data_IF_009857595762
#
_entry.id   IF_009857595762
#
_cell.length_a   1.000
_cell.length_b   1.000
_cell.length_c   1.000
_cell.angle_alpha   90.00
_cell.angle_beta   90.00
_cell.angle_gamma   90.00
#
_symmetry.space_group_name_H-M   'P 1'
#
loop_
_entity.id
_entity.type
_entity.pdbx_description
1 polymer ?
#
# COMPACT_ATOMS: atom_id res chain seq x y z
N UNK A 1 45.57 15.20 -39.18
CA UNK A 1 44.25 15.93 -39.21
C UNK A 1 44.12 17.20 -38.45
N UNK A 2 44.30 18.29 -38.97
CA UNK A 2 44.11 19.57 -38.04
C UNK A 2 43.72 20.54 -39.14
N UNK A 3 43.24 21.51 -38.76
CA UNK A 3 42.13 22.89 -39.19
C UNK A 3 41.65 23.07 -40.72
N UNK A 4 40.73 24.09 -40.44
CA UNK A 4 40.56 24.58 -41.53
C UNK A 4 38.83 25.16 -41.56
N UNK A 5 38.32 25.88 -40.90
CA UNK A 5 37.39 27.10 -41.30
C UNK A 5 37.83 28.35 -41.99
N UNK A 6 36.93 28.76 -42.77
CA UNK A 6 37.29 29.94 -43.33
C UNK A 6 35.83 30.98 -43.22
N UNK A 7 36.26 32.43 -42.69
CA UNK A 7 35.35 33.46 -42.76
C UNK A 7 35.03 33.88 -43.97
N UNK A 8 33.88 35.22 -43.55
CA UNK A 8 33.50 35.99 -44.66
C UNK A 8 32.34 36.37 -45.80
N UNK A 9 31.69 37.21 -45.98
CA UNK A 9 31.46 38.47 -45.76
C UNK A 9 30.10 38.91 -46.36
N UNK A 10 30.11 40.14 -46.01
CA UNK A 10 28.44 40.93 -45.93
C UNK A 10 27.83 41.55 -47.35
N UNK A 11 27.07 41.65 -47.85
CA UNK A 11 26.48 42.68 -48.34
C UNK A 11 24.74 41.92 -48.86
N UNK A 12 24.22 43.27 -48.67
CA UNK A 12 22.69 43.67 -48.41
C UNK A 12 22.32 43.84 -50.51
N UNK A 13 20.35 43.70 -50.22
CA UNK A 13 19.92 44.37 -51.04
C UNK A 13 18.70 44.98 -50.79
N UNK A 14 18.17 45.78 -51.28
CA UNK A 14 17.16 46.80 -50.79
C UNK A 14 15.98 47.25 -51.51
N UNK A 15 14.59 46.77 -50.69
CA UNK A 15 13.66 47.20 -51.60
C UNK A 15 12.63 48.19 -50.52
N UNK A 16 12.67 49.66 -51.41
CA UNK A 16 11.72 50.17 -51.67
C UNK A 16 10.24 50.24 -51.07
N UNK A 17 9.82 51.12 -50.29
CA UNK A 17 8.42 51.41 -50.55
C UNK A 17 7.31 50.91 -49.28
N UNK A 18 6.90 51.96 -48.39
CA UNK A 18 6.09 52.93 -48.61
C UNK A 18 4.60 52.86 -48.61
N UNK A 19 3.61 53.69 -47.32
CA UNK A 19 2.66 53.82 -47.11
C UNK A 19 1.37 52.69 -47.62
N UNK A 20 0.22 52.66 -46.42
CA UNK A 20 -0.71 53.57 -46.18
C UNK A 20 -1.64 53.30 -44.89
N UNK A 21 -1.51 54.69 -44.56
CA UNK A 21 -2.22 54.95 -43.74
C UNK A 21 -3.54 54.30 -43.29
N UNK A 22 -4.19 53.90 -42.22
CA UNK A 22 -5.75 54.55 -41.71
C UNK A 22 -5.34 54.11 -40.58
N UNK A 23 -5.35 54.06 -38.99
CA UNK A 23 -6.38 54.74 -38.49
C UNK A 23 -7.32 54.35 -38.05
N UNK A 24 -7.96 53.90 -37.12
CA UNK A 24 -9.23 54.14 -36.19
C UNK A 24 -8.70 53.84 -34.65
N UNK A 25 -9.10 55.22 -34.11
CA UNK A 25 -8.94 55.14 -32.88
C UNK A 25 -10.11 54.88 -31.96
N UNK A 26 -9.68 54.58 -30.36
CA UNK A 26 -10.78 54.59 -29.37
C UNK A 26 -11.80 53.22 -28.94
N UNK A 27 -11.94 53.28 -27.67
CA UNK A 27 -11.07 53.37 -26.75
C UNK A 27 -10.67 52.41 -25.55
N UNK A 28 -9.81 52.59 -24.88
CA UNK A 28 -9.68 51.92 -23.62
C UNK A 28 -10.60 52.06 -22.43
N UNK A 29 -11.97 51.36 -22.54
CA UNK A 29 -12.87 51.74 -21.04
C UNK A 29 -13.23 50.14 -21.27
N UNK A 30 -13.54 49.83 -19.67
CA UNK A 30 -14.29 49.14 -19.09
C UNK A 30 -15.03 47.91 -19.88
N UNK A 31 -14.78 46.43 -19.72
CA UNK A 31 -15.74 45.51 -18.62
C UNK A 31 -14.62 44.47 -18.22
N UNK A 32 -14.17 44.57 -16.66
CA UNK A 32 -13.77 43.42 -15.97
C UNK A 32 -15.34 43.36 -15.73
N UNK A 33 -15.49 41.62 -14.96
CA UNK A 33 -16.44 41.51 -14.38
C UNK A 33 -17.02 40.49 -15.19
N UNK A 34 -16.74 39.36 -15.35
CA UNK A 34 -18.06 38.11 -15.78
C UNK A 34 -17.49 36.92 -16.85
N UNK A 35 -16.52 36.49 -16.56
CA UNK A 35 -16.24 35.12 -17.28
C UNK A 35 -15.04 34.56 -16.35
N UNK A 36 -14.79 34.76 -15.15
CA UNK A 36 -14.17 33.46 -14.61
C UNK A 36 -15.03 32.89 -13.22
N UNK A 37 -15.84 32.43 -13.51
CA UNK A 37 -16.95 31.10 -12.75
C UNK A 37 -17.25 29.85 -13.37
N UNK A 38 -16.90 30.03 -14.99
CA UNK A 38 -17.32 28.29 -15.14
C UNK A 38 -16.35 27.64 -15.68
N UNK A 39 -14.98 27.71 -14.93
CA UNK A 39 -13.86 26.67 -15.36
C UNK A 39 -13.52 26.05 -14.18
N UNK A 40 -14.25 25.83 -13.03
CA UNK A 40 -14.00 25.13 -11.77
C UNK A 40 -14.77 24.29 -11.17
N UNK A 41 -15.78 24.12 -12.17
CA UNK A 41 -17.04 22.44 -11.91
C UNK A 41 -16.60 21.65 -12.49
N UNK A 42 -15.25 21.11 -13.00
CA UNK A 42 -14.59 20.30 -13.48
C UNK A 42 -13.48 19.21 -12.92
N UNK A 43 -13.45 19.84 -11.35
CA UNK A 43 -12.57 19.28 -10.35
C UNK A 43 -12.61 18.82 -9.13
N UNK A 44 -13.62 17.82 -9.21
CA UNK A 44 -14.13 17.01 -8.09
C UNK A 44 -14.29 15.89 -8.43
N UNK A 45 -14.03 15.00 -9.64
CA UNK A 45 -14.09 13.31 -9.81
C UNK A 45 -12.85 13.14 -9.21
N UNK A 46 -11.58 13.46 -8.94
CA UNK A 46 -10.37 13.35 -8.53
C UNK A 46 -10.47 12.98 -7.31
N UNK A 47 -11.23 12.09 -6.58
CA UNK A 47 -10.85 11.24 -5.28
C UNK A 47 -11.65 10.08 -5.64
N UNK A 48 -10.83 9.11 -6.31
CA UNK A 48 -10.58 7.50 -5.67
C UNK A 48 -9.31 8.02 -4.65
N UNK A 49 -10.12 8.50 -3.56
CA UNK A 49 -8.94 8.85 -2.50
C UNK A 49 -8.50 7.27 -1.73
N UNK A 50 -8.99 6.61 -1.53
CA UNK A 50 -9.06 5.41 -1.67
C UNK A 50 -7.86 4.58 -1.63
N UNK A 51 -6.48 5.08 -2.63
CA UNK A 51 -4.99 4.97 -2.40
C UNK A 51 -5.11 3.56 -1.66
N UNK A 52 -5.90 2.31 -2.27
CA UNK A 52 -5.66 1.21 -1.39
C UNK A 52 -4.70 0.42 -2.20
N UNK A 53 -3.44 0.73 -1.80
CA UNK A 53 -2.09 -0.65 -1.94
C UNK A 53 -2.41 -1.72 -1.53
N UNK A 54 -3.32 -2.44 -2.25
CA UNK A 54 -4.05 -3.73 -1.80
C UNK A 54 -4.54 -4.42 -0.36
N UNK A 55 -5.75 -4.12 -0.99
CA UNK A 55 -6.90 -4.34 -0.06
C UNK A 55 -8.01 -5.87 -0.64
N UNK A 56 -7.83 -6.94 0.23
CA UNK A 56 -8.64 -7.65 -0.19
C UNK A 56 -10.04 -8.05 -0.91
N UNK A 57 -11.03 -7.76 -2.26
CA UNK A 57 -11.68 -7.26 -2.81
C UNK A 57 -13.09 -8.09 -2.26
N UNK A 58 -12.82 -9.01 -1.39
CA UNK A 58 -14.28 -10.13 -0.84
C UNK A 58 -14.30 -8.69 0.34
N UNK A 59 -13.66 -8.03 1.16
CA UNK A 59 -13.98 -7.39 1.70
C UNK A 59 -15.11 -6.13 1.58
N UNK A 60 -15.03 -5.97 0.20
CA UNK A 60 -16.01 -4.89 -0.27
C UNK A 60 -17.78 -5.55 -0.29
N UNK A 61 -17.76 -6.56 0.14
CA UNK A 61 -18.84 -7.18 0.43
C UNK A 61 -19.42 -7.26 1.92
N UNK A 62 -18.55 -6.49 2.75
CA UNK A 62 -18.67 -6.77 4.27
C UNK A 62 -19.00 -5.16 4.83
N UNK A 63 -20.49 -5.02 5.22
CA UNK A 63 -20.76 -3.86 5.79
C UNK A 63 -20.59 -3.70 6.91
N UNK A 64 -19.80 -3.17 8.01
CA UNK A 64 -19.74 -2.96 9.14
C UNK A 64 -21.27 -2.56 9.88
N UNK A 65 -22.01 -3.84 11.23
CA UNK A 65 -23.12 -3.56 11.80
C UNK A 65 -24.06 -4.72 11.19
N UNK A 66 -23.79 -4.61 9.85
CA UNK A 66 -24.66 -5.20 9.24
C UNK A 66 -24.80 -6.50 8.41
N UNK A 67 -23.50 -6.69 8.12
CA UNK A 67 -22.81 -8.00 7.67
C UNK A 67 -22.17 -8.70 8.89
N UNK A 68 -23.04 -10.18 8.89
CA UNK A 68 -22.71 -11.06 9.82
C UNK A 68 -21.34 -12.12 9.57
N UNK A 69 -21.29 -12.78 11.31
CA UNK A 69 -19.95 -13.45 10.86
C UNK A 69 -20.33 -15.15 9.99
N UNK A 70 -21.25 -15.26 9.62
CA UNK A 70 -21.57 -16.22 8.76
C UNK A 70 -21.12 -15.88 7.43
N UNK A 71 -21.71 -14.25 7.21
CA UNK A 71 -21.05 -13.45 5.62
C UNK A 71 -19.86 -13.48 5.26
N UNK A 72 -18.87 -13.30 6.73
CA UNK A 72 -17.68 -13.33 6.93
C UNK A 72 -16.98 -14.62 6.50
N UNK A 73 -17.69 -15.91 7.06
CA UNK A 73 -17.05 -17.16 6.91
C UNK A 73 -17.60 -17.79 5.88
N UNK A 74 -18.62 -17.39 4.64
CA UNK A 74 -18.81 -17.78 3.47
C UNK A 74 -17.57 -17.03 2.81
N UNK A 75 -17.12 -15.71 2.92
CA UNK A 75 -16.48 -15.13 1.95
C UNK A 75 -15.27 -15.75 2.41
N UNK A 76 -14.16 -15.33 3.15
CA UNK A 76 -13.22 -15.54 3.71
C UNK A 76 -13.12 -17.41 3.96
N UNK A 77 -14.20 -18.04 4.14
CA UNK A 77 -13.85 -19.77 5.03
C UNK A 77 -13.45 -19.99 6.24
N UNK A 78 -13.13 -21.04 6.47
CA UNK A 78 -12.64 -21.28 8.07
C UNK A 78 -11.44 -20.63 8.54
N UNK A 79 -11.57 -19.72 9.69
CA UNK A 79 -10.46 -19.16 10.20
C UNK A 79 -9.95 -19.45 10.90
N UNK A 80 -8.32 -19.20 10.99
CA UNK A 80 -7.12 -19.88 11.14
C UNK A 80 -7.07 -20.26 12.86
N UNK A 81 -7.88 -18.83 13.30
CA UNK A 81 -7.96 -18.95 14.77
C UNK A 81 -9.29 -17.68 15.30
N UNK A 82 -9.50 -18.67 16.27
CA UNK A 82 -10.77 -17.03 17.02
C UNK A 82 -10.22 -16.47 18.28
N UNK A 83 -10.22 -15.01 18.42
CA UNK A 83 -9.83 -14.51 19.74
C UNK A 83 -11.17 -14.20 20.38
N UNK A 84 -10.97 -14.00 21.89
CA UNK A 84 -11.66 -14.05 22.41
C UNK A 84 -11.36 -12.37 22.98
N UNK A 85 -12.45 -10.99 22.52
CA UNK A 85 -11.94 -10.17 22.83
C UNK A 85 -13.24 -9.43 23.53
N UNK A 86 -12.72 -8.11 24.27
CA UNK A 86 -13.94 -7.37 25.04
C UNK A 86 -15.31 -7.38 23.72
N UNK A 87 -16.70 -7.56 24.25
CA UNK A 87 -17.71 -7.19 23.25
C UNK A 87 -17.91 -8.26 21.70
N UNK A 88 -17.35 -9.47 22.40
CA UNK A 88 -17.23 -10.48 20.93
C UNK A 88 -15.90 -11.05 20.95
N UNK A 89 -15.61 -11.05 19.57
CA UNK A 89 -14.65 -11.91 19.08
C UNK A 89 -13.31 -11.76 17.88
N UNK A 90 -12.89 -12.14 17.73
CA UNK A 90 -11.97 -11.97 16.38
C UNK A 90 -11.69 -13.05 15.56
N UNK A 91 -12.20 -13.20 14.30
CA UNK A 91 -11.67 -14.17 13.32
C UNK A 91 -10.41 -13.69 12.74
N UNK A 92 -9.42 -14.87 12.97
CA UNK A 92 -7.78 -14.63 12.32
C UNK A 92 -8.04 -15.36 10.61
N UNK A 93 -7.64 -14.40 9.83
CA UNK A 93 -7.11 -15.19 8.88
C UNK A 93 -6.29 -14.81 8.12
N UNK A 94 -5.23 -15.27 7.80
CA UNK A 94 -3.79 -15.38 7.14
C UNK A 94 -4.33 -15.88 5.27
N UNK A 95 -4.31 -14.29 4.72
CA UNK A 95 -4.80 -14.41 2.93
C UNK A 95 -3.75 -15.27 2.36
N UNK A 96 -3.50 -16.29 2.40
CA UNK A 96 -2.64 -17.43 1.77
C UNK A 96 -1.22 -17.14 1.80
N UNK A 97 -0.20 -18.00 1.34
CA UNK A 97 1.37 -18.42 1.56
C UNK A 97 1.81 -17.20 1.29
N UNK A 98 1.22 -16.23 0.13
CA UNK A 98 1.92 -15.31 -0.33
C UNK A 98 1.04 -13.58 0.09
N UNK A 99 0.31 -13.74 0.54
CA UNK A 99 -0.84 -12.43 0.92
C UNK A 99 -0.18 -11.79 2.20
N UNK A 100 -0.06 -10.64 1.60
CA UNK A 100 0.42 -9.54 2.97
C UNK A 100 0.00 -9.24 3.75
N UNK A 101 -1.13 -10.35 4.31
CA UNK A 101 -1.75 -9.85 5.49
C UNK A 101 -2.12 -10.73 6.20
N UNK A 102 -2.31 -10.51 7.48
CA UNK A 102 -2.75 -11.33 8.16
C UNK A 102 -3.97 -10.59 8.87
N UNK A 103 -5.40 -10.84 8.69
CA UNK A 103 -6.45 -9.81 9.30
C UNK A 103 -7.41 -10.47 10.38
N UNK A 104 -7.76 -9.31 10.88
CA UNK A 104 -8.48 -10.06 12.19
C UNK A 104 -9.81 -9.09 12.05
N UNK A 105 -10.86 -9.92 11.77
CA UNK A 105 -12.45 -9.65 11.73
C UNK A 105 -13.08 -9.49 13.16
N UNK A 106 -13.49 -8.26 13.65
CA UNK A 106 -14.40 -8.01 14.41
C UNK A 106 -15.64 -8.27 14.47
N UNK A 107 -15.97 -9.39 14.95
CA UNK A 107 -17.47 -10.00 15.52
C UNK A 107 -17.91 -9.32 17.02
N UNK A 108 -18.72 -8.58 16.98
CA UNK A 108 -19.25 -8.08 18.17
C UNK A 108 -20.39 -9.42 18.57
N UNK A 109 -20.76 -8.97 19.80
CA UNK A 109 -21.79 -10.17 20.89
C UNK A 109 -23.26 -10.34 19.98
N UNK A 110 -23.32 -9.27 19.04
CA UNK A 110 -24.88 -9.99 18.40
C UNK A 110 -24.44 -10.60 17.28
N UNK A 111 -23.08 -10.82 16.48
CA UNK A 111 -22.61 -11.46 15.42
C UNK A 111 -22.48 -10.81 14.72
N UNK A 112 -22.40 -9.23 14.58
CA UNK A 112 -22.22 -8.98 13.32
C UNK A 112 -20.51 -8.03 13.45
N UNK A 113 -20.55 -8.25 11.87
CA UNK A 113 -19.26 -7.63 11.37
C UNK A 113 -18.92 -6.22 11.92
N UNK A 114 -17.67 -5.76 12.65
CA UNK A 114 -17.05 -4.27 12.89
C UNK A 114 -16.60 -4.25 12.41
N UNK A 115 -15.90 -4.40 11.28
CA UNK A 115 -14.70 -3.98 11.02
C UNK A 115 -13.51 -4.71 11.10
N UNK A 116 -12.16 -4.38 10.52
CA UNK A 116 -11.11 -5.52 10.64
C UNK A 116 -10.09 -4.66 10.93
N UNK A 117 -8.35 -5.71 11.26
CA UNK A 117 -7.56 -5.27 11.35
C UNK A 117 -6.48 -5.84 11.04
N UNK A 118 -5.22 -5.34 10.61
CA UNK A 118 -4.01 -5.87 9.96
C UNK A 118 -3.20 -6.01 10.68
N UNK A 119 -2.53 -7.33 10.94
CA UNK A 119 -2.29 -8.10 12.22
C UNK A 119 -0.48 -7.75 11.42
N UNK A 120 0.00 -8.57 10.48
CA UNK A 120 1.11 -8.08 9.95
C UNK A 120 1.46 -6.05 9.87
N UNK A 121 1.76 -5.25 10.89
CA UNK A 121 2.51 -4.06 10.87
C UNK A 121 3.31 -4.20 11.52
N UNK A 122 4.49 -2.94 11.61
CA UNK A 122 5.68 -2.55 11.85
C UNK A 122 5.02 -2.72 13.42
N UNK A 123 4.49 -2.05 13.54
CA UNK A 123 4.09 -1.52 15.36
C UNK A 123 4.28 -3.25 15.63
N UNK A 124 3.38 -4.57 15.15
CA UNK A 124 3.31 -5.64 15.75
C UNK A 124 4.43 -6.24 15.69
N UNK A 125 5.38 -6.48 14.74
CA UNK A 125 6.76 -6.75 15.08
C UNK A 125 7.51 -6.61 16.11
N UNK A 126 7.41 -4.94 16.02
CA UNK A 126 8.33 -4.41 17.31
C UNK A 126 8.10 -4.92 18.27
N UNK A 127 6.67 -5.47 18.70
CA UNK A 127 6.31 -6.65 19.58
C UNK A 127 6.60 -7.86 19.68
N UNK A 128 7.21 -8.06 18.72
CA UNK A 128 8.00 -9.82 18.98
C UNK A 128 9.33 -9.36 19.69
N UNK A 129 9.75 -10.06 20.81
CA UNK A 129 10.49 -9.69 21.49
C UNK A 129 11.68 -11.15 21.56
N UNK A 130 13.00 -11.01 21.76
CA UNK A 130 13.38 -12.25 22.29
C UNK A 130 13.12 -12.94 23.73
N UNK A 131 12.58 -14.62 24.06
CA UNK A 131 12.12 -14.66 24.59
C UNK A 131 11.11 -15.23 25.26
N UNK A 132 10.07 -14.33 24.31
CA UNK A 132 8.63 -15.20 23.66
C UNK A 132 8.28 -16.40 24.01
N UNK A 133 7.58 -16.91 23.65
CA UNK A 133 6.75 -18.30 22.95
C UNK A 133 6.30 -18.02 21.57
N UNK A 134 6.63 -19.12 20.69
CA UNK A 134 5.92 -19.34 19.48
C UNK A 134 4.21 -18.83 19.48
N UNK A 135 2.96 -19.33 21.02
CA UNK A 135 1.92 -19.24 21.18
C UNK A 135 1.84 -17.75 21.36
N UNK A 136 2.49 -17.02 21.12
CA UNK A 136 2.52 -15.38 21.75
C UNK A 136 3.04 -14.89 20.47
N UNK A 137 3.71 -15.51 19.53
CA UNK A 137 3.91 -14.68 18.33
C UNK A 137 2.99 -15.04 17.61
N UNK A 138 1.90 -16.39 17.57
CA UNK A 138 1.24 -16.42 16.75
C UNK A 138 -0.29 -16.05 17.13
N UNK A 139 -0.30 -15.25 18.41
CA UNK A 139 -1.56 -15.19 19.47
C UNK A 139 -1.12 -13.02 18.56
N UNK A 140 -0.08 -12.62 18.27
CA UNK A 140 0.07 -12.00 17.76
C UNK A 140 -0.18 -10.86 16.00
N UNK A 141 0.71 -12.29 15.44
CA UNK A 141 0.95 -12.05 14.11
C UNK A 141 -0.15 -13.43 13.28
N UNK A 142 -0.33 -14.15 13.75
CA UNK A 142 -1.63 -15.09 13.39
C UNK A 142 0.06 -16.27 12.85
N UNK A 143 -0.77 -17.58 11.68
CA UNK A 143 0.50 -17.91 11.28
C UNK A 143 0.76 -17.78 10.13
N UNK A 144 2.04 -18.07 10.25
CA UNK A 144 2.84 -17.65 9.03
C UNK A 144 2.83 -18.49 8.35
N UNK A 145 3.20 -17.70 6.63
CA UNK A 145 2.69 -17.99 5.01
C UNK A 145 3.92 -19.04 5.30
N UNK A 146 5.00 -19.26 5.72
CA UNK A 146 6.25 -20.18 5.61
C UNK A 146 6.82 -20.35 6.82
N UNK A 147 7.51 -21.63 7.30
CA UNK A 147 8.11 -22.41 8.25
C UNK A 147 8.98 -23.48 7.70
N UNK A 148 10.43 -22.79 8.11
CA UNK A 148 11.66 -23.66 8.05
C UNK A 148 12.61 -23.63 8.42
N UNK A 149 12.88 -25.26 9.11
CA UNK A 149 13.92 -25.99 9.87
C UNK A 149 14.88 -25.65 9.55
N UNK A 150 15.83 -25.74 10.61
CA UNK A 150 17.51 -25.63 9.86
C UNK A 150 17.79 -26.78 10.95
N UNK A 151 17.97 -28.22 10.56
CA UNK A 151 18.09 -29.14 11.57
C UNK A 151 19.62 -29.03 12.34
N UNK A 152 20.54 -28.08 11.62
CA UNK A 152 21.87 -28.38 12.11
C UNK A 152 22.10 -27.22 13.19
N UNK A 153 21.35 -26.37 13.58
CA UNK A 153 21.29 -25.38 14.32
C UNK A 153 20.11 -25.45 15.20
N UNK A 154 19.23 -26.64 15.04
CA UNK A 154 17.91 -27.12 16.29
C UNK A 154 16.93 -25.56 15.98
N UNK A 155 16.86 -25.05 14.98
CA UNK A 155 16.63 -23.87 15.19
C UNK A 155 15.37 -23.74 13.85
N UNK A 156 14.30 -22.84 14.45
CA UNK A 156 12.73 -23.02 12.85
C UNK A 156 12.78 -21.28 13.17
N UNK A 157 12.65 -21.24 11.47
CA UNK A 157 12.41 -19.79 11.03
C UNK A 157 10.66 -19.33 10.51
N UNK A 158 9.70 -18.96 10.82
CA UNK A 158 8.87 -18.45 10.48
C UNK A 158 8.62 -17.06 9.54
N UNK A 159 7.87 -17.41 8.40
CA UNK A 159 7.86 -15.81 7.67
C UNK A 159 6.59 -15.78 7.19
N UNK A 160 6.74 -14.10 7.38
CA UNK A 160 5.60 -13.37 7.01
C UNK A 160 5.71 -12.18 5.90
N UNK A 161 4.97 -12.50 4.99
CA UNK A 161 4.96 -11.45 3.83
C UNK A 161 4.02 -10.38 4.26
N UNK A 162 5.02 -8.99 4.18
CA UNK A 162 4.14 -8.09 4.57
C UNK A 162 4.41 -6.54 3.20
N UNK A 163 3.54 -5.42 2.97
CA UNK A 163 3.74 -4.60 2.55
C UNK A 163 4.36 -3.51 3.53
N UNK A 164 5.49 -2.72 2.89
CA UNK A 164 6.02 -1.78 3.69
C UNK A 164 6.00 -1.11 2.57
N UNK A 165 4.56 0.28 2.64
CA UNK A 165 4.60 1.17 1.79
C UNK A 165 4.53 0.25 0.64
N UNK A 166 4.87 0.85 -0.19
CA UNK A 166 4.75 0.30 -1.68
C UNK A 166 5.77 -1.22 -2.36
N UNK A 167 6.42 -1.50 -1.05
CA UNK A 167 7.29 -2.86 -1.25
C UNK A 167 7.14 -3.96 -0.59
N UNK A 168 7.29 -4.99 -0.92
CA UNK A 168 7.07 -6.39 -0.28
C UNK A 168 8.33 -6.97 0.22
N UNK A 169 8.39 -7.12 1.60
CA UNK A 169 9.44 -7.70 2.46
C UNK A 169 8.56 -8.57 3.72
N UNK A 170 9.80 -9.34 3.77
CA UNK A 170 9.61 -10.37 4.94
C UNK A 170 9.79 -10.26 6.34
N UNK A 171 9.00 -10.64 7.45
CA UNK A 171 9.61 -10.64 8.57
C UNK A 171 9.58 -11.64 9.03
N UNK A 172 10.86 -12.25 9.33
CA UNK A 172 11.45 -13.63 10.12
C UNK A 172 11.19 -13.39 11.55
N UNK A 173 10.93 -14.23 12.13
CA UNK A 173 11.47 -14.90 13.22
C UNK A 173 11.91 -15.77 13.63
N UNK A 174 12.75 -16.69 14.34
CA UNK A 174 13.49 -17.49 14.27
C UNK A 174 13.56 -17.89 16.01
N UNK A 175 13.21 -19.03 16.31
CA UNK A 175 12.88 -19.97 17.41
C UNK A 175 13.96 -21.11 17.73
N UNK A 176 14.11 -21.05 18.98
CA UNK A 176 14.82 -22.20 19.26
C UNK A 176 14.35 -23.89 19.53
N UNK A 177 14.86 -24.77 19.67
CA UNK A 177 14.32 -26.16 20.15
C UNK A 177 13.58 -26.11 21.01
N UNK A 178 13.53 -24.93 21.77
CA UNK A 178 12.60 -24.72 22.93
C UNK A 178 11.32 -24.04 22.80
N UNK A 179 10.92 -23.53 21.29
CA UNK A 179 9.91 -22.85 20.81
C UNK A 179 9.86 -21.40 21.29
N UNK A 180 10.83 -20.84 22.10
CA UNK A 180 11.70 -19.47 21.85
C UNK A 180 12.41 -18.46 21.22
N UNK A 181 11.48 -17.12 20.79
CA UNK A 181 12.31 -16.45 19.63
C UNK A 181 13.48 -16.06 20.26
N UNK A 182 14.67 -16.60 19.33
CA UNK A 182 15.73 -15.89 19.41
C UNK A 182 16.33 -14.65 18.51
N UNK A 183 15.93 -14.63 17.76
CA UNK A 183 15.79 -13.35 16.65
C UNK A 183 14.27 -12.83 15.89
N UNK A 184 14.42 -11.84 15.81
CA UNK A 184 13.32 -11.31 14.70
C UNK A 184 14.26 -10.49 13.86
N UNK A 185 13.52 -10.07 12.67
CA UNK A 185 14.12 -8.93 11.40
C UNK A 185 13.59 -8.95 10.25
N UNK A 186 13.61 -7.81 10.06
CA UNK A 186 12.64 -7.59 8.34
C UNK A 186 13.44 -7.60 7.03
N UNK A 187 13.15 -8.82 6.01
CA UNK A 187 14.59 -8.96 4.89
C UNK A 187 13.86 -8.28 3.62
N UNK A 188 14.78 -8.22 3.01
CA UNK A 188 14.45 -7.40 1.48
C UNK A 188 13.33 -9.11 1.14
N UNK A 189 12.52 -9.05 0.15
CA UNK A 189 12.00 -10.42 -0.53
C UNK A 189 12.55 -11.01 -1.08
N UNK A 190 13.18 -12.27 -0.84
CA UNK A 190 14.38 -13.11 -1.97
C UNK A 190 13.52 -12.84 -3.50
N UNK A 191 12.61 -12.87 -3.20
CA UNK A 191 11.91 -12.74 -4.71
C UNK A 191 11.94 -12.26 -5.57
N UNK A 192 12.01 -10.67 -4.84
CA UNK A 192 12.77 -9.54 -5.79
C UNK A 192 13.89 -9.80 -6.38
N UNK A 193 14.52 -10.23 -5.51
CA UNK A 193 16.06 -10.38 -5.67
C UNK A 193 16.52 -11.62 -7.09
N UNK A 194 15.36 -12.70 -6.95
CA UNK A 194 15.98 -13.81 -8.02
C UNK A 194 15.68 -13.52 -9.34
N UNK A 195 15.85 -12.59 -10.23
CA UNK A 195 15.88 -12.32 -11.35
C UNK A 195 16.87 -11.72 -12.26
N UNK A 196 17.98 -12.51 -12.33
CA UNK A 196 19.11 -12.30 -13.14
C UNK A 196 19.59 -13.62 -13.72
#
# INVERSE_FOLDING_TARGET
MTTGLPKSGWVSPRITGNRIFKELHMPITRRLRGAIMIASLISLLACDSRGRAYEDVRLDRLTAGESTEQDVRQLFGVPSAVRDMAGGKGLVYPLGPEGPHTLLMRIDANGKYQGRENLLTRDNFNRVTRGQKESDVLGLLGRPGRTEKYALKRETAWEWRFLDGNDTRVFVVTFDAGGTVVTSVIEEDPRKSGGA
#
